data_IF_631345921818
#
_entry.id   IF_631345921818
#
_cell.length_a   1.000
_cell.length_b   1.000
_cell.length_c   1.000
_cell.angle_alpha   90.00
_cell.angle_beta   90.00
_cell.angle_gamma   90.00
#
_symmetry.space_group_name_H-M   'P 1'
#
loop_
_entity.id
_entity.type
_entity.pdbx_description
1 polymer ?
#
# COMPACT_ATOMS: atom_id res chain seq x y z
N UNK A 1 -9.25 -5.33 -12.77
CA UNK A 1 -9.13 -4.91 -11.25
C UNK A 1 -9.36 -3.81 -11.07
N UNK A 2 -10.53 -3.63 -9.60
CA UNK A 2 -10.44 -2.45 -9.25
C UNK A 2 -10.37 -2.01 -8.01
N UNK A 3 -9.41 -1.30 -7.25
CA UNK A 3 -9.11 -1.00 -6.02
C UNK A 3 -9.82 -0.17 -5.54
N UNK A 4 -10.77 -0.84 -4.57
CA UNK A 4 -11.72 -0.12 -3.50
C UNK A 4 -11.19 0.78 -2.73
N UNK A 5 -10.50 0.33 -2.06
CA UNK A 5 -10.05 1.16 -0.53
C UNK A 5 -9.15 0.06 0.23
N UNK A 6 -8.36 0.49 1.19
CA UNK A 6 -7.44 0.15 1.96
C UNK A 6 -8.15 0.27 3.54
N UNK A 7 -7.76 -1.04 4.21
CA UNK A 7 -8.53 -1.13 5.63
C UNK A 7 -7.32 -1.27 6.51
N UNK A 8 -8.14 -1.18 8.01
CA UNK A 8 -7.22 -1.66 8.85
C UNK A 8 -5.51 -1.27 8.47
N UNK A 9 -5.52 -0.04 8.49
CA UNK A 9 -4.07 0.25 8.63
C UNK A 9 -3.74 0.02 9.51
N UNK A 10 -2.76 -0.27 9.72
CA UNK A 10 -1.95 -0.08 11.30
C UNK A 10 -0.33 0.14 10.80
N UNK A 11 0.46 1.10 11.61
CA UNK A 11 1.52 1.55 11.71
C UNK A 11 2.40 0.23 12.55
N UNK A 12 3.81 0.41 11.70
CA UNK A 12 4.85 -0.72 12.15
C UNK A 12 5.92 0.16 12.49
N UNK A 13 6.40 0.10 13.63
CA UNK A 13 7.88 0.65 14.37
C UNK A 13 8.99 0.17 13.51
N UNK A 14 9.70 1.17 12.85
CA UNK A 14 10.85 1.02 12.28
C UNK A 14 11.84 1.85 12.66
N UNK A 15 13.11 1.14 12.89
CA UNK A 15 14.40 1.74 13.25
C UNK A 15 14.36 2.39 12.47
N UNK A 16 14.25 3.04 11.82
CA UNK A 16 14.88 3.81 10.38
C UNK A 16 13.45 5.02 10.21
N UNK A 17 14.00 6.10 10.66
CA UNK A 17 13.28 7.47 11.00
C UNK A 17 12.83 7.92 9.44
N UNK A 18 13.32 7.67 8.43
CA UNK A 18 12.51 8.12 7.25
C UNK A 18 11.66 6.76 6.44
N UNK A 19 11.70 5.48 7.45
CA UNK A 19 11.28 4.68 6.39
C UNK A 19 9.57 4.20 7.60
N UNK A 20 8.58 4.40 6.78
CA UNK A 20 6.84 4.13 7.43
C UNK A 20 6.84 2.63 6.97
N UNK A 21 6.47 2.15 7.68
CA UNK A 21 6.02 0.58 7.43
C UNK A 21 4.24 0.84 7.75
N UNK A 22 3.69 -0.27 7.44
CA UNK A 22 2.57 -0.64 7.65
C UNK A 22 1.89 -1.87 6.84
N UNK A 23 0.99 -2.44 8.04
CA UNK A 23 0.26 -3.61 7.48
C UNK A 23 -1.33 -3.15 7.06
N UNK A 24 -1.82 -3.83 5.65
CA UNK A 24 -2.94 -3.23 5.66
C UNK A 24 -3.99 -4.04 4.67
N UNK A 25 -5.10 -3.90 4.87
CA UNK A 25 -5.78 -4.87 3.98
C UNK A 25 -6.31 -4.62 2.62
N UNK A 26 -5.80 -4.63 1.70
CA UNK A 26 -6.49 -3.78 0.43
C UNK A 26 -7.50 -4.57 0.08
N UNK A 27 -8.92 -4.17 -0.46
CA UNK A 27 -9.89 -4.43 -1.00
C UNK A 27 -10.09 -4.42 -2.75
N UNK A 28 -10.38 -5.25 -3.57
CA UNK A 28 -10.51 -5.10 -4.73
C UNK A 28 -11.68 -5.72 -5.28
N UNK A 29 -11.94 -5.34 -6.70
CA UNK A 29 -12.96 -5.81 -7.70
C UNK A 29 -12.22 -6.65 -8.51
N UNK A 30 -12.18 -7.95 -8.58
CA UNK A 30 -12.07 -9.07 -9.82
C UNK A 30 -13.07 -10.35 -10.21
N UNK A 31 -13.68 -10.12 -11.11
CA UNK A 31 -14.61 -11.38 -11.55
C UNK A 31 -15.89 -11.04 -11.12
N UNK A 32 -16.36 -9.59 -10.56
CA UNK A 32 -17.76 -9.48 -10.03
C UNK A 32 -17.52 -10.03 -8.27
N UNK A 33 -16.55 -10.38 -7.49
CA UNK A 33 -16.26 -10.83 -6.29
C UNK A 33 -15.29 -9.26 -5.95
N UNK A 34 -15.55 -8.79 -4.56
CA UNK A 34 -14.57 -8.38 -3.89
C UNK A 34 -13.71 -9.35 -3.47
N UNK A 35 -12.42 -8.66 -3.16
CA UNK A 35 -11.83 -9.55 -2.80
C UNK A 35 -10.62 -8.94 -1.81
N UNK A 36 -10.60 -9.53 -0.99
CA UNK A 36 -9.71 -8.40 0.12
C UNK A 36 -8.33 -9.53 0.44
N UNK A 37 -6.91 -8.81 0.89
CA UNK A 37 -5.67 -9.16 1.28
C UNK A 37 -5.21 -8.42 1.37
N UNK A 38 -4.10 -9.47 3.05
CA UNK A 38 -3.27 -8.58 3.16
C UNK A 38 -2.17 -8.23 2.76
N UNK A 39 -1.59 -6.66 2.56
CA UNK A 39 -0.65 -6.43 2.19
C UNK A 39 0.64 -5.32 2.97
N UNK A 40 1.55 -5.36 2.80
CA UNK A 40 2.35 -4.56 3.87
C UNK A 40 2.38 -3.53 2.55
N UNK A 41 3.11 -2.01 3.27
CA UNK A 41 3.32 -1.26 2.69
C UNK A 41 4.62 -0.67 3.48
N UNK A 42 5.66 -0.13 2.17
CA UNK A 42 6.74 0.18 3.19
C UNK A 42 6.61 1.61 2.43
N UNK A 43 6.63 3.20 2.93
CA UNK A 43 6.86 4.58 2.67
C UNK A 43 8.26 4.85 3.09
N UNK A 44 9.39 5.11 1.98
CA UNK A 44 10.75 5.65 2.23
C UNK A 44 10.63 6.92 1.62
N UNK A 45 11.10 7.79 2.85
CA UNK A 45 11.08 9.35 2.14
C UNK A 45 12.67 9.18 1.59
N UNK A 46 13.00 9.90 0.60
CA UNK A 46 13.98 9.97 0.12
C UNK A 46 15.02 11.62 0.94
N UNK A 47 16.16 11.89 0.32
CA UNK A 47 16.57 13.12 0.59
C UNK A 47 15.92 13.80 0.01
N UNK A 48 15.30 13.61 -1.56
CA UNK A 48 15.09 14.94 -2.33
C UNK A 48 13.62 14.96 -2.19
N UNK A 49 12.80 14.30 -0.94
CA UNK A 49 11.32 14.85 -0.94
C UNK A 49 10.32 13.75 -0.71
N UNK A 50 11.11 12.93 -2.20
CA UNK A 50 10.49 11.68 -2.55
C UNK A 50 10.15 10.94 -1.78
N UNK A 51 8.45 10.34 -2.14
CA UNK A 51 7.89 9.16 -1.04
C UNK A 51 8.16 7.98 -2.33
N UNK A 52 9.25 6.78 -1.94
CA UNK A 52 9.09 5.93 -2.48
C UNK A 52 8.37 4.51 -1.87
N UNK A 53 7.77 3.83 -2.34
CA UNK A 53 6.53 3.01 -2.21
C UNK A 53 7.02 1.61 -2.93
N UNK A 54 7.06 0.71 -1.77
CA UNK A 54 7.48 -0.68 -1.91
C UNK A 54 5.83 -1.35 -1.05
N UNK A 55 5.63 -2.35 -1.46
CA UNK A 55 4.38 -3.39 -1.44
C UNK A 55 5.72 -4.72 -1.01
N UNK A 56 5.14 -5.41 -0.11
CA UNK A 56 4.84 -6.83 0.38
C UNK A 56 3.80 -7.25 0.00
N UNK A 57 3.80 -8.15 -0.90
CA UNK A 57 2.15 -8.82 -1.47
C UNK A 57 2.74 -9.97 -1.59
N UNK A 58 2.48 -10.87 -1.28
CA UNK A 58 2.28 -12.37 -0.73
C UNK A 58 1.33 -13.11 -2.25
N UNK A 59 0.37 -12.39 -2.33
CA UNK A 59 -0.59 -12.64 -3.54
C UNK A 59 0.00 -12.67 -4.83
N UNK A 60 0.05 -14.12 -5.64
CA UNK A 60 0.63 -13.85 -7.28
C UNK A 60 -0.28 -13.14 -7.94
N UNK A 61 -1.53 -13.27 -7.51
CA UNK A 61 -2.94 -12.78 -8.23
C UNK A 61 -2.31 -11.15 -8.23
N UNK A 62 -1.87 -9.93 -7.64
CA UNK A 62 -1.91 -8.86 -6.87
C UNK A 62 -0.53 -8.36 -7.67
N UNK A 63 0.40 -9.61 -7.66
CA UNK A 63 1.96 -8.91 -8.51
C UNK A 63 1.34 -8.42 -9.68
N UNK A 64 0.68 -8.73 -10.72
CA UNK A 64 0.32 -7.98 -11.97
C UNK A 64 -0.56 -6.45 -11.85
N UNK A 65 -0.89 -6.49 -10.82
CA UNK A 65 -1.88 -5.09 -10.09
C UNK A 65 -0.82 -4.31 -9.13
N UNK A 66 0.78 -4.82 -8.93
CA UNK A 66 1.49 -3.96 -8.24
C UNK A 66 1.39 -2.46 -8.39
N UNK A 67 1.52 -2.13 -9.54
CA UNK A 67 1.59 -0.69 -10.30
C UNK A 67 0.82 -0.07 -9.83
N UNK A 68 -0.27 -0.25 -10.48
CA UNK A 68 -1.90 0.27 -9.97
C UNK A 68 -2.07 0.59 -8.46
N UNK A 69 -1.08 -0.91 -7.47
CA UNK A 69 -1.50 -0.74 -6.33
C UNK A 69 -0.60 0.66 -5.52
N UNK A 70 0.55 0.83 -6.09
CA UNK A 70 1.30 1.82 -5.61
C UNK A 70 0.81 3.22 -5.76
N UNK A 71 0.25 3.20 -6.99
CA UNK A 71 0.02 4.79 -7.79
C UNK A 71 -1.88 4.68 -6.70
N UNK A 72 -2.29 4.03 -6.27
CA UNK A 72 -3.64 4.35 -5.44
C UNK A 72 -2.84 4.47 -3.79
N UNK A 73 -2.13 3.95 -3.45
CA UNK A 73 -1.48 4.39 -2.10
C UNK A 73 -0.72 5.35 -2.20
N UNK A 74 0.08 5.67 -3.34
CA UNK A 74 0.53 6.64 -3.71
C UNK A 74 -0.32 8.33 -3.56
N UNK A 75 -1.75 8.21 -4.20
CA UNK A 75 -2.80 9.30 -4.21
C UNK A 75 -3.23 9.10 -2.78
N UNK A 76 -3.13 8.29 -2.32
CA UNK A 76 -3.91 8.57 -0.10
C UNK A 76 -2.98 8.71 0.54
N UNK A 77 -1.51 8.37 0.24
CA UNK A 77 -0.41 9.56 0.89
C UNK A 77 -0.41 11.08 1.08
N UNK A 78 -0.59 11.15 0.00
CA UNK A 78 -0.75 12.40 -0.91
C UNK A 78 -2.18 13.00 0.19
N UNK A 79 -3.05 12.82 0.09
CA UNK A 79 -4.03 12.72 1.15
C UNK A 79 -4.07 13.01 2.68
N UNK A 80 -2.79 12.52 3.21
CA UNK A 80 -2.61 12.46 4.70
C UNK A 80 -3.17 11.11 5.45
N UNK A 81 -3.77 9.68 4.26
CA UNK A 81 -4.01 9.05 4.75
C UNK A 81 -2.99 7.93 5.84
N UNK A 82 -1.72 8.27 5.36
CA UNK A 82 -0.79 7.58 6.11
C UNK A 82 -0.19 8.89 6.99
N UNK A 83 0.04 8.69 8.48
CA UNK A 83 0.59 10.09 8.92
C UNK A 83 1.19 9.48 10.44
#
# INVERSE_FOLDING_TARGET
MEIIKLKNIERKDSLIHYINKYDCIIAYKSDDKIHENKIGIILEKTALGTTNIQLEVKNAALQSSIESIKEYIGKQNKKGVFV
#
